data_IF_703994838458
#
_entry.id   IF_703994838458
#
_cell.length_a   1.000
_cell.length_b   1.000
_cell.length_c   1.000
_cell.angle_alpha   90.00
_cell.angle_beta   90.00
_cell.angle_gamma   90.00
#
_symmetry.space_group_name_H-M   'P 1'
#
loop_
_entity.id
_entity.type
_entity.pdbx_description
1 polymer ?
#
# COMPACT_ATOMS: atom_id res chain seq x y z
N UNK A 1 27.11 -0.47 0.98
CA UNK A 1 26.71 0.47 1.89
C UNK A 1 28.14 1.20 2.33
N UNK A 2 28.43 2.53 1.81
CA UNK A 2 29.21 3.28 2.34
C UNK A 2 29.55 3.91 3.15
N UNK A 3 29.35 3.66 4.64
CA UNK A 3 29.02 4.42 5.85
C UNK A 3 30.32 5.24 6.28
N UNK A 4 30.11 6.64 6.07
CA UNK A 4 31.31 8.00 7.11
C UNK A 4 30.55 8.39 7.69
N UNK A 5 31.30 8.96 8.82
CA UNK A 5 31.15 9.63 10.17
C UNK A 5 30.71 11.16 9.34
N UNK A 6 29.54 11.57 9.36
CA UNK A 6 29.31 12.86 9.51
C UNK A 6 28.74 13.77 10.69
N UNK A 7 29.81 14.89 10.66
CA UNK A 7 29.89 15.72 12.10
C UNK A 7 28.56 16.83 12.11
N UNK A 8 27.75 16.66 13.15
CA UNK A 8 26.84 17.66 13.06
C UNK A 8 27.37 18.63 13.84
N UNK A 9 26.70 20.27 13.57
CA UNK A 9 27.43 21.60 14.50
C UNK A 9 27.15 21.51 16.20
N UNK A 10 26.24 20.10 16.65
CA UNK A 10 26.10 20.16 18.00
C UNK A 10 27.81 19.35 18.69
N UNK A 11 29.00 19.11 17.48
CA UNK A 11 29.19 18.23 18.14
C UNK A 11 29.40 16.45 18.02
N UNK A 12 28.05 16.11 17.94
CA UNK A 12 27.91 15.05 17.66
C UNK A 12 28.29 14.19 16.43
N UNK A 13 28.05 12.96 15.83
CA UNK A 13 28.50 12.33 14.50
C UNK A 13 27.29 11.09 14.66
N UNK A 14 27.26 11.32 12.98
CA UNK A 14 26.17 10.60 12.62
C UNK A 14 26.55 9.53 11.55
N UNK A 15 26.25 8.08 11.05
CA UNK A 15 26.72 7.31 10.26
C UNK A 15 25.92 7.91 9.15
N UNK A 16 26.06 7.95 8.13
CA UNK A 16 25.76 8.27 6.59
C UNK A 16 26.32 7.57 5.65
N UNK A 17 25.63 7.21 4.86
CA UNK A 17 26.03 6.53 3.04
C UNK A 17 25.95 8.60 2.41
N UNK A 18 27.22 8.34 2.10
CA UNK A 18 27.26 9.70 1.41
C UNK A 18 27.35 8.74 -0.56
N UNK A 19 27.56 7.87 -0.90
CA UNK A 19 27.83 7.15 -2.09
C UNK A 19 26.51 7.65 -3.38
N UNK A 20 25.40 8.46 -2.67
CA UNK A 20 24.68 9.42 -3.50
C UNK A 20 24.92 10.22 -3.64
N UNK A 21 24.13 11.58 -4.36
CA UNK A 21 23.99 12.56 -4.30
C UNK A 21 23.43 13.40 -2.95
N UNK A 22 22.80 12.56 -2.17
CA UNK A 22 22.01 12.85 -1.00
C UNK A 22 22.74 12.28 -0.07
N UNK A 23 22.95 12.92 1.44
CA UNK A 23 23.01 12.51 2.85
C UNK A 23 22.45 11.31 3.37
N UNK A 24 22.40 9.90 3.48
CA UNK A 24 21.49 9.30 3.84
C UNK A 24 21.60 8.70 5.58
N UNK A 25 21.15 9.48 6.73
CA UNK A 25 22.00 8.83 8.16
C UNK A 25 21.34 7.02 7.99
N UNK A 26 22.24 6.41 8.82
CA UNK A 26 22.57 4.68 9.07
C UNK A 26 21.11 4.55 10.22
N UNK A 27 19.75 4.09 10.27
CA UNK A 27 18.70 4.34 10.90
C UNK A 27 19.07 2.73 12.21
N UNK A 28 19.30 3.29 13.18
CA UNK A 28 19.43 1.96 14.86
C UNK A 28 18.03 0.92 14.24
N UNK A 29 18.06 0.17 14.66
CA UNK A 29 16.98 -1.13 14.60
C UNK A 29 15.35 -0.25 15.13
N UNK A 30 15.89 0.34 16.59
CA UNK A 30 14.93 0.47 17.73
C UNK A 30 14.09 1.59 16.80
N UNK A 31 14.85 2.49 16.21
CA UNK A 31 14.05 4.01 15.45
C UNK A 31 13.59 3.52 14.65
N UNK A 32 13.42 2.45 13.51
CA UNK A 32 13.19 1.95 12.23
C UNK A 32 11.73 1.79 12.15
N UNK A 33 10.64 1.39 13.03
CA UNK A 33 9.56 1.31 12.87
C UNK A 33 8.93 2.67 13.64
N UNK A 34 9.18 3.69 14.39
CA UNK A 34 8.97 5.12 14.72
C UNK A 34 8.91 5.85 13.33
N UNK A 35 10.14 6.17 12.76
CA UNK A 35 10.31 6.36 11.59
C UNK A 35 9.56 6.26 10.38
N UNK A 36 9.74 4.80 10.25
CA UNK A 36 8.29 4.19 9.44
C UNK A 36 6.88 4.76 9.32
N UNK A 37 6.71 4.82 10.98
CA UNK A 37 5.33 5.88 10.94
C UNK A 37 5.40 7.33 10.74
N UNK A 38 6.64 7.89 11.06
CA UNK A 38 6.16 8.93 10.96
C UNK A 38 6.38 9.41 9.42
N UNK A 39 6.61 8.76 8.44
CA UNK A 39 6.65 8.93 6.86
C UNK A 39 5.48 8.48 6.11
N UNK A 40 4.65 7.13 6.37
CA UNK A 40 3.85 6.57 6.08
C UNK A 40 2.45 7.03 6.62
N UNK A 41 2.63 7.19 7.94
CA UNK A 41 1.22 8.62 8.30
C UNK A 41 0.79 9.42 7.50
N UNK A 42 1.86 9.97 6.64
CA UNK A 42 1.69 11.27 6.11
C UNK A 42 0.45 11.11 5.35
N UNK A 43 0.36 10.12 4.55
CA UNK A 43 -0.67 9.53 3.14
C UNK A 43 -1.06 8.33 2.73
N UNK A 44 -0.65 7.29 4.20
CA UNK A 44 -0.34 5.51 3.63
C UNK A 44 -0.17 4.95 2.01
N UNK A 45 1.01 5.84 1.79
CA UNK A 45 1.08 5.75 0.24
C UNK A 45 2.31 3.83 0.34
N UNK A 46 1.46 3.96 -1.02
CA UNK A 46 1.83 1.98 -1.35
C UNK A 46 3.04 1.52 -1.10
N UNK A 47 3.39 0.73 -0.99
CA UNK A 47 4.62 -0.45 -0.72
C UNK A 47 5.79 0.43 -1.59
N UNK A 48 5.76 0.50 -2.94
CA UNK A 48 6.43 1.10 -3.75
C UNK A 48 7.24 2.71 -3.67
N UNK A 49 6.52 3.22 -3.11
CA UNK A 49 6.15 4.84 -2.98
C UNK A 49 6.76 5.06 -1.74
N UNK A 50 6.08 4.24 -0.47
CA UNK A 50 7.12 4.33 1.15
C UNK A 50 8.33 3.99 0.93
N UNK A 51 8.62 2.78 0.32
CA UNK A 51 10.51 2.20 -0.12
C UNK A 51 11.13 3.52 -0.67
N UNK A 52 10.64 4.07 -1.60
CA UNK A 52 11.11 5.57 -2.55
C UNK A 52 10.92 6.13 -1.39
N UNK A 53 9.91 7.11 -0.75
CA UNK A 53 10.38 7.44 -0.04
C UNK A 53 11.52 7.66 1.47
N UNK A 54 11.05 6.22 1.49
CA UNK A 54 11.99 6.09 2.88
C UNK A 54 13.79 5.96 2.15
N UNK A 55 14.06 5.71 0.79
CA UNK A 55 15.29 5.26 0.65
C UNK A 55 16.07 6.70 0.15
N UNK A 56 14.91 7.87 -0.04
CA UNK A 56 15.76 8.93 -0.26
C UNK A 56 16.27 9.72 0.67
N UNK A 57 15.80 9.43 1.96
CA UNK A 57 16.38 10.17 3.15
C UNK A 57 17.02 9.19 4.05
N UNK A 58 16.54 7.50 4.28
CA UNK A 58 17.65 6.94 5.28
C UNK A 58 18.18 5.86 4.86
N UNK A 59 19.07 4.99 5.48
CA UNK A 59 19.53 3.55 4.87
C UNK A 59 19.36 2.80 5.97
N UNK A 60 19.68 1.59 5.64
CA UNK A 60 19.96 0.04 6.45
C UNK A 60 19.85 -0.72 6.02
N UNK A 61 20.40 -2.18 5.74
CA UNK A 61 20.83 -3.07 5.35
C UNK A 61 18.91 -4.01 4.92
N UNK A 62 18.43 -4.10 5.63
CA UNK A 62 16.52 -4.26 5.70
C UNK A 62 15.73 -3.47 5.00
N UNK A 63 15.82 -2.20 4.78
CA UNK A 63 14.59 -1.19 4.89
C UNK A 63 14.02 -1.78 3.92
N UNK A 64 14.21 -1.99 2.66
CA UNK A 64 12.74 -2.47 1.45
C UNK A 64 12.19 -3.88 2.28
N UNK A 65 12.48 -4.76 2.66
CA UNK A 65 12.18 -6.19 3.42
C UNK A 65 10.88 -5.30 4.74
N UNK A 66 11.55 -4.63 5.21
CA UNK A 66 11.11 -3.83 6.75
C UNK A 66 9.89 -3.29 6.55
N UNK A 67 10.03 -2.40 5.47
CA UNK A 67 8.71 -1.56 4.97
C UNK A 67 7.95 -1.91 4.06
N UNK A 68 8.29 -3.09 3.47
CA UNK A 68 6.86 -3.92 3.23
C UNK A 68 5.95 -4.67 3.99
N UNK A 69 7.12 -5.37 5.07
CA UNK A 69 6.52 -6.04 6.09
C UNK A 69 5.01 -4.72 6.64
N UNK A 70 5.66 -3.63 7.23
CA UNK A 70 5.25 -2.77 8.13
C UNK A 70 3.98 -2.05 7.26
N UNK A 71 4.13 -2.02 5.82
CA UNK A 71 2.97 -1.21 4.92
C UNK A 71 2.28 -2.25 4.62
N UNK A 72 2.49 -3.41 4.48
CA UNK A 72 1.48 -4.90 4.71
C UNK A 72 0.46 -5.21 5.68
N UNK A 73 0.66 -4.55 6.75
CA UNK A 73 0.35 -4.45 8.13
C UNK A 73 -0.78 -3.76 8.73
N UNK A 74 -0.62 -2.32 7.66
CA UNK A 74 -1.29 -1.07 7.59
C UNK A 74 -2.83 -1.46 7.53
N UNK A 75 -3.68 -1.43 8.21
CA UNK A 75 -4.68 -0.99 8.57
C UNK A 75 -5.58 -0.48 7.06
N UNK A 76 -5.16 1.31 7.57
CA UNK A 76 -5.39 2.32 6.57
C UNK A 76 -5.09 1.36 4.70
N UNK A 77 -4.12 1.57 4.90
CA UNK A 77 -3.82 1.29 3.47
C UNK A 77 -4.54 -0.01 3.29
N UNK A 78 -4.54 -1.29 3.74
CA UNK A 78 -5.16 -2.17 3.30
C UNK A 78 -6.93 -2.16 2.64
N UNK A 79 -7.39 -1.34 3.75
CA UNK A 79 -8.73 -0.86 3.39
C UNK A 79 -9.16 0.09 2.30
N UNK A 80 -7.82 0.64 2.15
CA UNK A 80 -8.21 1.63 0.64
C UNK A 80 -7.63 1.04 -0.50
N UNK A 81 -7.14 0.02 -0.40
CA UNK A 81 -6.38 -0.26 -1.50
C UNK A 81 -6.52 -2.07 -1.82
N UNK A 82 -7.62 -1.93 -2.23
CA UNK A 82 -7.89 -3.66 -2.73
C UNK A 82 -6.98 -4.27 -3.86
N UNK A 83 -6.26 -5.13 -3.70
CA UNK A 83 -5.16 -5.41 -4.17
C UNK A 83 -5.88 -6.94 -5.11
N UNK A 84 -6.23 -7.74 -4.11
CA UNK A 84 -7.13 -8.90 -4.49
C UNK A 84 -8.86 -9.05 -4.23
N UNK A 85 -9.25 -9.10 -5.59
CA UNK A 85 -11.02 -9.72 -5.38
C UNK A 85 -10.97 -11.20 -4.81
N UNK A 86 -11.60 -11.52 -4.13
CA UNK A 86 -12.08 -12.98 -3.84
C UNK A 86 -13.10 -13.11 -5.00
N UNK A 87 -12.51 -14.05 -6.00
CA UNK A 87 -13.20 -14.55 -7.22
C UNK A 87 -13.79 -15.91 -6.48
N UNK A 88 -15.33 -15.93 -6.20
CA UNK A 88 -15.88 -17.39 -5.82
C UNK A 88 -15.97 -18.17 -7.27
N UNK A 89 -15.57 -19.40 -7.20
CA UNK A 89 -16.18 -19.79 -8.79
C UNK A 89 -16.96 -19.84 -8.80
N UNK A 90 -17.21 -19.52 -10.15
CA UNK A 90 -18.68 -19.48 -10.89
C UNK A 90 -19.30 -20.73 -10.59
N UNK A 91 -20.66 -20.63 -9.68
CA UNK A 91 -21.74 -21.77 -9.38
C UNK A 91 -21.71 -22.02 -11.01
N UNK A 92 -22.24 -23.89 -11.16
CA UNK A 92 -22.78 -24.33 -11.80
C UNK A 92 -24.14 -24.06 -11.44
N UNK A 93 -25.31 -23.21 -12.47
CA UNK A 93 -26.56 -23.35 -12.59
C UNK A 93 -27.06 -24.82 -13.21
N UNK A 94 -27.99 -25.10 -12.80
CA UNK A 94 -28.67 -26.13 -13.65
C UNK A 94 -29.22 -25.82 -14.46
N UNK A 95 -29.68 -26.54 -15.75
CA UNK A 95 -30.17 -26.42 -16.32
C UNK A 95 -31.64 -26.88 -16.17
N UNK A 96 -32.63 -25.76 -16.31
CA UNK A 96 -33.95 -26.41 -16.20
C UNK A 96 -34.58 -27.09 -16.98
N UNK A 97 -35.43 -28.02 -16.49
CA UNK A 97 -36.08 -29.33 -16.80
C UNK A 97 -36.82 -29.40 -17.94
N UNK A 98 -37.14 -28.09 -17.79
CA UNK A 98 -38.83 -27.38 -18.26
C UNK A 98 -39.05 -26.13 -18.29
N UNK A 99 -40.10 -25.92 -19.21
CA UNK A 99 -40.74 -24.56 -19.30
C UNK A 99 -40.96 -23.64 -18.09
N UNK A 100 -40.65 -22.76 -17.36
CA UNK A 100 -40.87 -21.69 -16.28
C UNK A 100 -40.65 -22.45 -15.02
N UNK A 101 -39.52 -23.28 -15.08
CA UNK A 101 -38.86 -23.86 -13.70
C UNK A 101 -38.09 -23.04 -12.93
N UNK A 102 -37.43 -22.14 -14.01
CA UNK A 102 -36.31 -21.03 -13.20
C UNK A 102 -37.00 -19.62 -13.98
N UNK A 103 -36.85 -18.40 -13.43
CA UNK A 103 -37.21 -17.54 -14.09
C UNK A 103 -36.72 -16.17 -12.76
N UNK A 104 -35.13 -15.60 -14.00
CA UNK A 104 -34.70 -14.59 -13.64
C UNK A 104 -34.76 -13.51 -14.00
N UNK A 105 -35.64 -12.62 -13.28
CA UNK A 105 -36.08 -11.43 -13.94
C UNK A 105 -35.16 -9.97 -12.73
N UNK A 106 -34.87 -8.98 -13.59
CA UNK A 106 -33.89 -7.98 -13.37
C UNK A 106 -34.05 -6.78 -13.66
N UNK A 107 -33.94 -5.78 -12.87
CA UNK A 107 -34.82 -4.40 -13.32
C UNK A 107 -33.77 -3.44 -13.65
N UNK A 108 -34.05 -2.97 -15.07
CA UNK A 108 -33.07 -2.12 -15.43
C UNK A 108 -33.35 -0.38 -15.64
N UNK A 109 -32.61 0.60 -14.93
CA UNK A 109 -32.68 1.54 -14.37
C UNK A 109 -31.55 2.92 -14.56
N UNK A 110 -31.69 4.22 -14.07
CA UNK A 110 -32.74 4.94 -14.35
C UNK A 110 -33.05 4.43 -16.05
N UNK A 111 -34.38 5.13 -17.18
CA UNK A 111 -34.32 4.77 -17.96
C UNK A 111 -35.31 6.68 -18.35
N UNK A 112 -35.17 7.18 -19.02
CA UNK A 112 -35.44 8.49 -19.93
C UNK A 112 -37.21 8.04 -19.69
N UNK A 113 -37.63 9.32 -19.16
CA UNK A 113 -39.31 9.23 -18.95
C UNK A 113 -39.57 9.02 -20.63
N UNK A 114 -40.77 7.94 -20.35
CA UNK A 114 -41.46 7.43 -21.56
C UNK A 114 -43.06 6.72 -21.39
N UNK A 115 -44.03 7.20 -21.62
CA UNK A 115 -45.67 7.07 -21.03
C UNK A 115 -46.21 7.19 -20.57
N UNK A 116 -45.57 7.83 -19.29
CA UNK A 116 -45.73 7.38 -18.10
C UNK A 116 -45.45 6.67 -16.90
N UNK A 117 -43.94 5.74 -17.87
CA UNK A 117 -43.42 5.77 -17.07
C UNK A 117 -42.11 6.79 -16.21
N UNK A 118 -41.48 7.19 -15.81
CA UNK A 118 -40.51 7.92 -14.90
C UNK A 118 -39.31 7.37 -14.23
#
# INVERSE_FOLDING_TARGET
MNLKEYHLPSGKYLWCDTSTSKIRPYIPQACRKQIFHHIHGLSHPGIKSTIKLMNSKFIWPSIKKDVQLCTRTCIAYQKAKINRHTKTKLGESEVPSGRFCVVHIDLIGPLPPSRGNI
#
